data_IF_806076789546
#
_entry.id   IF_806076789546
#
_cell.length_a   1.000
_cell.length_b   1.000
_cell.length_c   1.000
_cell.angle_alpha   90.00
_cell.angle_beta   90.00
_cell.angle_gamma   90.00
#
_symmetry.space_group_name_H-M   'P 1'
#
loop_
_entity.id
_entity.type
_entity.pdbx_description
1 polymer ?
#
# COMPACT_ATOMS: atom_id res chain seq x y z
N UNK A 1 36.39 -23.23 32.81
CA UNK A 1 35.85 -23.03 31.41
C UNK A 1 34.63 -22.39 31.33
N UNK A 2 34.79 -21.23 31.35
CA UNK A 2 33.84 -20.36 30.41
C UNK A 2 32.87 -19.66 30.73
N UNK A 3 32.32 -18.84 31.12
CA UNK A 3 32.73 -17.68 30.99
C UNK A 3 31.05 -16.43 31.23
N UNK A 4 31.58 -14.84 31.74
CA UNK A 4 31.07 -13.64 31.04
C UNK A 4 29.20 -13.94 32.15
N UNK A 5 29.13 -13.65 32.98
CA UNK A 5 27.18 -12.91 33.34
C UNK A 5 27.82 -11.32 32.58
N UNK A 6 27.52 -11.23 31.17
CA UNK A 6 27.32 -9.82 31.04
C UNK A 6 26.78 -8.86 31.45
N UNK A 7 26.69 -8.26 32.29
CA UNK A 7 26.24 -7.01 33.04
C UNK A 7 25.56 -5.77 31.98
N UNK A 8 24.57 -6.47 31.48
CA UNK A 8 23.87 -5.63 30.22
C UNK A 8 23.82 -4.31 30.49
N UNK A 9 24.45 -3.13 31.02
CA UNK A 9 24.20 -1.91 31.06
C UNK A 9 22.73 -1.12 31.01
N UNK A 10 22.21 -0.67 32.51
CA UNK A 10 20.83 -0.27 32.19
C UNK A 10 20.70 1.25 31.02
N UNK A 11 22.04 1.52 30.19
CA UNK A 11 21.87 2.69 29.00
C UNK A 11 21.52 1.65 28.09
N UNK A 12 21.72 0.59 27.74
CA UNK A 12 21.16 -0.68 26.32
C UNK A 12 20.01 -0.85 26.51
N UNK A 13 18.79 -0.72 27.95
CA UNK A 13 17.37 -0.54 27.98
C UNK A 13 16.69 0.38 27.36
N UNK A 14 17.60 1.96 27.96
CA UNK A 14 17.24 2.90 27.96
C UNK A 14 16.76 3.29 26.09
N UNK A 15 18.55 2.76 25.24
CA UNK A 15 17.95 2.95 24.22
C UNK A 15 17.67 2.15 23.07
N UNK A 16 17.05 0.88 23.64
CA UNK A 16 15.97 -0.17 23.50
C UNK A 16 14.71 0.36 23.17
N UNK A 17 14.28 1.20 24.28
CA UNK A 17 13.07 1.75 24.73
C UNK A 17 12.82 3.04 23.59
N UNK A 18 13.80 3.95 23.18
CA UNK A 18 14.01 5.11 22.67
C UNK A 18 14.10 4.98 20.96
N UNK A 19 14.48 3.76 20.44
CA UNK A 19 15.03 2.87 19.16
C UNK A 19 12.93 2.34 18.85
N UNK A 20 12.49 1.53 19.93
CA UNK A 20 11.24 0.91 19.55
C UNK A 20 10.34 2.34 19.59
N UNK A 21 10.46 3.35 19.90
CA UNK A 21 9.53 4.76 19.99
C UNK A 21 9.92 5.53 18.30
N UNK A 22 10.70 5.16 17.83
CA UNK A 22 11.06 5.10 16.44
C UNK A 22 10.47 4.56 15.06
N UNK A 23 10.65 3.51 15.72
CA UNK A 23 9.94 2.49 14.57
C UNK A 23 8.61 2.32 14.10
N UNK A 24 7.57 2.01 14.91
CA UNK A 24 6.32 2.57 14.76
C UNK A 24 5.38 3.63 14.80
N UNK A 25 5.41 4.10 13.78
CA UNK A 25 4.19 5.12 13.61
C UNK A 25 4.06 4.81 12.09
N UNK A 26 3.84 3.69 11.51
CA UNK A 26 3.14 3.67 10.52
C UNK A 26 1.30 3.77 10.49
N UNK A 27 1.15 5.32 9.84
CA UNK A 27 -0.48 5.47 10.23
C UNK A 27 -0.54 4.54 9.45
N UNK A 28 -1.61 3.67 8.97
CA UNK A 28 -2.77 3.12 8.27
C UNK A 28 -3.38 3.97 7.57
N UNK A 29 -3.22 4.90 6.94
CA UNK A 29 -4.03 5.58 6.23
C UNK A 29 -5.45 4.68 6.04
N UNK A 30 -6.29 4.66 6.83
CA UNK A 30 -7.95 4.07 6.20
C UNK A 30 -8.11 4.42 4.91
N UNK A 31 -7.77 3.48 3.73
CA UNK A 31 -8.16 3.60 2.43
C UNK A 31 -10.21 4.14 2.05
N UNK A 32 -10.66 3.91 2.76
CA UNK A 32 -11.84 4.52 3.66
C UNK A 32 -12.65 6.14 3.06
N UNK A 33 -10.54 7.21 3.93
CA UNK A 33 -11.31 7.67 3.95
C UNK A 33 -10.86 8.89 2.83
N UNK A 34 -9.91 7.90 1.83
CA UNK A 34 -9.12 8.59 0.41
C UNK A 34 -10.84 9.31 -0.40
N UNK A 35 -10.38 10.15 -1.05
CA UNK A 35 -11.60 10.32 -2.13
C UNK A 35 -11.33 9.14 -2.90
N UNK A 36 -12.72 9.07 -3.96
CA UNK A 36 -12.41 7.46 -4.08
C UNK A 36 -11.38 8.14 -5.92
N UNK A 37 -11.50 9.37 -6.46
CA UNK A 37 -11.13 10.21 -7.46
C UNK A 37 -9.50 10.53 -7.60
N UNK A 38 -9.37 10.14 -6.00
CA UNK A 38 -7.74 10.41 -5.17
C UNK A 38 -6.90 9.51 -5.55
N UNK A 39 -7.12 7.98 -5.60
CA UNK A 39 -6.88 7.05 -5.85
C UNK A 39 -6.00 6.62 -6.79
N UNK A 40 -4.94 6.58 -6.44
CA UNK A 40 -3.59 6.04 -7.44
C UNK A 40 -2.53 4.74 -7.39
N UNK A 41 -3.55 3.71 -7.67
CA UNK A 41 -3.20 2.16 -7.78
C UNK A 41 -1.84 2.32 -7.96
N UNK A 42 -1.24 3.01 -9.13
CA UNK A 42 0.37 2.89 -9.72
C UNK A 42 1.12 3.45 -8.63
N UNK A 43 1.02 3.87 -7.71
CA UNK A 43 1.97 4.17 -6.56
C UNK A 43 2.82 2.67 -6.43
N UNK A 44 4.03 2.85 -6.27
CA UNK A 44 4.66 1.33 -6.18
C UNK A 44 4.92 1.49 -4.53
N UNK A 45 4.60 2.01 -3.83
CA UNK A 45 4.84 1.89 -2.14
C UNK A 45 3.57 0.55 -1.79
N UNK A 46 2.46 1.21 -2.49
CA UNK A 46 1.49 0.09 -2.42
C UNK A 46 1.66 -0.89 -2.29
N UNK A 47 2.11 -1.63 -3.39
CA UNK A 47 3.11 -2.97 -3.60
C UNK A 47 4.20 -3.14 -2.49
N UNK A 48 4.73 -2.44 -2.18
CA UNK A 48 5.87 -2.58 -1.30
C UNK A 48 5.34 -2.73 0.15
N UNK A 49 4.57 -2.17 0.74
CA UNK A 49 3.84 -2.36 1.70
C UNK A 49 2.55 -3.52 1.92
N UNK A 50 2.38 -4.53 0.72
CA UNK A 50 1.57 -5.09 0.62
C UNK A 50 -0.23 -4.69 0.68
N UNK A 51 -0.29 -3.38 0.78
CA UNK A 51 -1.64 -2.64 0.89
C UNK A 51 -2.66 -2.44 0.07
N UNK A 52 -2.13 -2.93 -1.66
CA UNK A 52 -2.93 -2.46 -2.56
C UNK A 52 -4.62 -3.62 -3.04
N UNK A 53 -4.18 -4.70 -2.04
CA UNK A 53 -5.76 -5.42 -1.99
C UNK A 53 -6.84 -4.95 -1.36
N UNK A 54 -6.47 -3.89 -0.58
CA UNK A 54 -7.49 -2.84 0.01
C UNK A 54 -8.10 -2.10 -0.55
N UNK A 55 -6.92 -1.26 -1.59
CA UNK A 55 -7.59 -0.29 -2.75
C UNK A 55 -8.36 -0.48 -3.38
N UNK A 56 -7.75 -2.42 -4.46
CA UNK A 56 -8.57 -2.73 -5.02
C UNK A 56 -9.83 -3.34 -4.85
N UNK A 57 -10.16 -3.44 -3.75
CA UNK A 57 -11.22 -3.99 -3.06
C UNK A 57 -12.66 -3.25 -3.25
N UNK A 58 -11.82 -1.68 -2.36
CA UNK A 58 -12.90 -0.37 -2.44
C UNK A 58 -13.18 -0.25 -3.90
N UNK A 59 -11.94 0.05 -4.84
CA UNK A 59 -12.38 -0.10 -6.84
C UNK A 59 -13.47 -0.81 -6.60
N UNK A 60 -13.40 -2.12 -6.86
CA UNK A 60 -14.03 -2.50 -7.63
C UNK A 60 -15.58 -2.93 -6.71
N UNK A 61 -16.33 -2.08 -5.49
CA UNK A 61 -17.33 -1.55 -5.00
C UNK A 61 -17.58 -0.53 -5.32
N UNK A 62 -16.84 0.60 -5.33
CA UNK A 62 -17.61 2.09 -5.26
C UNK A 62 -17.04 2.07 -7.19
N UNK A 63 -16.11 1.86 -7.55
CA UNK A 63 -15.88 2.54 -8.89
C UNK A 63 -14.82 1.65 -9.47
N UNK A 64 -15.32 0.60 -10.19
CA UNK A 64 -14.75 -0.83 -10.93
C UNK A 64 -14.00 -0.21 -11.88
N UNK A 65 -14.26 0.83 -13.01
CA UNK A 65 -13.73 1.20 -14.17
C UNK A 65 -13.10 2.66 -13.20
N UNK A 66 -11.90 3.28 -12.92
CA UNK A 66 -11.66 4.32 -12.37
C UNK A 66 -10.75 4.77 -13.21
N UNK A 67 -10.70 6.85 -13.22
CA UNK A 67 -9.75 7.37 -14.17
C UNK A 67 -8.78 8.03 -13.31
N UNK A 68 -7.56 7.78 -13.35
CA UNK A 68 -6.75 8.56 -12.84
C UNK A 68 -5.89 9.44 -13.37
N UNK A 69 -6.13 10.74 -12.95
CA UNK A 69 -5.82 12.15 -13.53
C UNK A 69 -4.59 12.43 -13.54
N UNK A 70 -3.71 12.39 -12.30
CA UNK A 70 -2.32 12.37 -11.76
C UNK A 70 -1.47 11.61 -11.48
N UNK A 71 -2.14 10.12 -11.63
CA UNK A 71 -0.87 9.05 -11.57
C UNK A 71 -0.02 9.14 -11.54
N UNK A 72 1.77 8.55 -10.99
CA UNK A 72 2.38 8.50 -11.03
C UNK A 72 3.31 8.03 -12.54
N UNK A 73 2.60 7.59 -13.45
CA UNK A 73 2.82 7.59 -15.19
C UNK A 73 1.94 8.37 -15.87
N UNK A 74 1.14 8.84 -15.33
CA UNK A 74 0.44 10.14 -16.37
C UNK A 74 -0.68 9.75 -16.24
N UNK A 75 -1.54 10.13 -16.90
CA UNK A 75 -3.07 9.66 -16.61
C UNK A 75 -3.52 8.28 -17.34
N UNK A 76 -4.35 7.70 -16.49
CA UNK A 76 -4.67 5.87 -16.92
C UNK A 76 -6.26 5.28 -16.14
N UNK A 77 -6.67 4.74 -17.10
CA UNK A 77 -7.96 3.87 -16.51
C UNK A 77 -7.40 2.69 -15.77
N UNK A 78 -7.86 2.61 -14.69
CA UNK A 78 -7.80 1.27 -14.04
C UNK A 78 -9.24 0.14 -14.07
N UNK A 79 -9.34 -0.57 -14.73
CA UNK A 79 -10.06 -1.64 -14.69
C UNK A 79 -9.93 -3.20 -13.94
N UNK A 80 -10.76 -3.41 -12.95
CA UNK A 80 -10.46 -3.92 -11.73
C UNK A 80 -11.31 -5.19 -11.49
N UNK A 81 -12.65 -4.86 -12.20
CA UNK A 81 -13.33 -6.53 -12.54
C UNK A 81 -12.55 -7.47 -13.37
N UNK A 82 -13.09 -8.61 -13.27
CA UNK A 82 -12.43 -9.89 -13.86
C UNK A 82 -13.04 -9.45 -14.90
N UNK A 83 -14.77 -9.76 -15.48
CA UNK A 83 -15.62 -9.84 -16.47
C UNK A 83 -14.71 -8.54 -17.27
N UNK A 84 -14.63 -7.45 -16.89
CA UNK A 84 -14.92 -6.72 -17.40
C UNK A 84 -12.84 -6.17 -18.07
N UNK A 85 -12.37 -6.89 -16.82
CA UNK A 85 -10.86 -6.98 -17.91
C UNK A 85 -10.62 -8.27 -18.56
N UNK A 86 -11.36 -9.13 -18.79
CA UNK A 86 -11.45 -10.26 -19.91
C UNK A 86 -12.38 -9.61 -21.27
N UNK A 87 -12.98 -8.67 -20.83
CA UNK A 87 -13.64 -8.09 -22.17
C UNK A 87 -13.03 -7.17 -22.85
N UNK A 88 -12.04 -6.00 -22.27
CA UNK A 88 -10.98 -5.03 -22.40
C UNK A 88 -9.77 -6.19 -23.48
N UNK A 89 -9.34 -7.13 -22.61
CA UNK A 89 -8.30 -7.83 -23.24
C UNK A 89 -8.73 -8.94 -24.40
N UNK A 90 -9.83 -9.57 -24.47
CA UNK A 90 -10.27 -9.85 -26.11
C UNK A 90 -10.93 -9.16 -26.98
N UNK A 91 -11.12 -7.69 -26.64
CA UNK A 91 -11.97 -6.60 -27.45
C UNK A 91 -10.39 -5.96 -28.52
N UNK A 92 -9.07 -6.20 -28.62
CA UNK A 92 -7.75 -5.99 -29.14
C UNK A 92 -8.15 -5.01 -30.32
N UNK A 93 -9.62 -4.82 -31.29
CA UNK A 93 -9.63 -4.19 -31.93
C UNK A 93 -10.13 -2.77 -31.85
N UNK A 94 -10.51 -2.69 -30.35
CA UNK A 94 -11.05 -1.51 -29.66
C UNK A 94 -9.74 -0.61 -28.61
N UNK A 95 -9.41 -1.68 -28.06
CA UNK A 95 -8.04 -1.49 -27.05
C UNK A 95 -6.83 -2.10 -27.53
#
# INVERSE_FOLDING_TARGET
MFGATIDLCPMLSHLLEETVMSAEMIIEEDVSQIPIDEIDVSNPKLFQQDVIGDYFKRMREEAPVHYCADGHSGPFWSVTKFNDIVRVDTDHKNF
#
